data_IF_033731278922
#
_entry.id   IF_033731278922
#
_cell.length_a   1.000
_cell.length_b   1.000
_cell.length_c   1.000
_cell.angle_alpha   90.00
_cell.angle_beta   90.00
_cell.angle_gamma   90.00
#
_symmetry.space_group_name_H-M   'P 1'
#
loop_
_entity.id
_entity.type
_entity.pdbx_description
1 polymer ?
#
# COMPACT_ATOMS: atom_id res chain seq x y z
N UNK A 1 61.64 -9.57 1.06
CA UNK A 1 60.53 -8.79 0.41
C UNK A 1 60.07 -9.44 -0.78
N UNK A 2 58.60 -10.01 0.48
CA UNK A 2 57.87 -10.39 -0.22
C UNK A 2 56.65 -9.11 -0.82
N UNK A 3 56.62 -9.85 -2.31
CA UNK A 3 55.26 -8.55 -2.52
C UNK A 3 53.84 -8.56 -2.62
N UNK A 4 53.33 -7.73 -1.96
CA UNK A 4 52.05 -7.42 -1.11
C UNK A 4 51.31 -7.29 -2.56
N UNK A 5 50.54 -8.63 -2.88
CA UNK A 5 49.84 -8.25 -3.97
C UNK A 5 48.26 -7.81 -3.74
N UNK A 6 48.37 -6.45 -4.35
CA UNK A 6 46.71 -5.59 -3.90
C UNK A 6 46.23 -6.33 -4.93
N UNK A 7 45.05 -6.65 -4.10
CA UNK A 7 43.93 -7.52 -4.53
C UNK A 7 43.12 -6.23 -5.38
N UNK A 8 42.74 -5.91 -6.64
CA UNK A 8 42.17 -5.31 -7.10
C UNK A 8 39.87 -4.88 -6.31
N UNK A 9 39.88 -4.38 -5.83
CA UNK A 9 38.47 -4.07 -5.29
C UNK A 9 37.27 -4.23 -6.58
N UNK A 10 36.76 -5.45 -6.40
CA UNK A 10 35.58 -5.36 -7.29
C UNK A 10 34.15 -5.28 -7.16
N UNK A 11 34.05 -4.52 -5.93
CA UNK A 11 32.80 -3.95 -4.94
C UNK A 11 32.15 -2.89 -6.26
N UNK A 12 32.33 -2.95 -7.75
CA UNK A 12 31.90 -1.41 -8.11
C UNK A 12 30.43 -2.19 -8.93
N UNK A 13 30.28 -3.56 -8.64
CA UNK A 13 29.25 -4.39 -8.94
C UNK A 13 27.70 -3.78 -8.97
N UNK A 14 27.66 -2.82 -7.65
CA UNK A 14 26.42 -2.56 -7.06
C UNK A 14 26.23 -0.83 -6.81
N UNK A 15 26.56 -0.36 -8.18
CA UNK A 15 26.27 0.96 -8.22
C UNK A 15 24.96 1.28 -8.76
N UNK A 16 23.49 1.06 -7.33
CA UNK A 16 22.54 1.58 -8.20
C UNK A 16 22.32 2.91 -8.71
N UNK A 17 21.89 2.87 -9.89
CA UNK A 17 21.33 3.85 -10.86
C UNK A 17 19.75 4.10 -10.67
N UNK A 18 19.45 4.92 -9.44
CA UNK A 18 18.29 5.64 -9.22
C UNK A 18 17.55 6.09 -10.05
N UNK A 19 16.59 5.15 -10.84
CA UNK A 19 15.70 5.83 -11.62
C UNK A 19 13.94 5.95 -11.20
N UNK A 20 13.76 7.52 -10.88
CA UNK A 20 12.57 7.47 -9.95
C UNK A 20 11.26 6.96 -10.85
N UNK A 21 11.62 7.02 -12.14
CA UNK A 21 10.25 6.78 -13.01
C UNK A 21 9.96 5.52 -12.96
N UNK A 22 10.99 4.22 -12.95
CA UNK A 22 10.99 2.83 -12.99
C UNK A 22 9.64 2.38 -12.04
N UNK A 23 9.69 3.06 -10.62
CA UNK A 23 8.83 2.61 -9.56
C UNK A 23 7.30 3.06 -9.74
N UNK A 24 7.10 4.27 -10.86
CA UNK A 24 6.04 5.07 -11.47
C UNK A 24 5.50 3.98 -12.05
N UNK A 25 6.47 3.81 -13.34
CA UNK A 25 5.84 3.02 -14.56
C UNK A 25 5.91 1.33 -14.24
N UNK A 26 6.27 0.71 -13.02
CA UNK A 26 5.97 -0.44 -12.64
C UNK A 26 4.59 -0.54 -11.78
N UNK A 27 3.76 0.43 -11.38
CA UNK A 27 2.90 1.00 -11.12
C UNK A 27 1.59 0.66 -11.89
N UNK A 28 2.29 1.64 -12.85
CA UNK A 28 1.61 2.29 -14.06
C UNK A 28 0.95 0.90 -14.78
N UNK A 29 2.09 0.14 -14.98
CA UNK A 29 2.00 -1.32 -15.78
C UNK A 29 0.90 -2.39 -15.06
N UNK A 30 1.42 -1.95 -13.82
CA UNK A 30 0.11 -2.86 -13.05
C UNK A 30 -1.02 -2.71 -13.14
N UNK A 31 -1.32 -1.23 -12.56
CA UNK A 31 -2.74 -1.17 -12.56
C UNK A 31 -3.53 -1.09 -13.89
N UNK A 32 -3.01 -1.07 -15.51
CA UNK A 32 -3.09 -1.28 -16.37
C UNK A 32 -3.54 -2.27 -17.20
N UNK A 33 -2.81 -3.81 -16.59
CA UNK A 33 -2.97 -5.00 -16.70
C UNK A 33 -4.33 -5.13 -16.18
N UNK A 34 -4.02 -4.58 -14.98
CA UNK A 34 -5.73 -5.05 -13.82
C UNK A 34 -6.93 -4.66 -14.84
N UNK A 35 -6.59 -3.31 -14.90
CA UNK A 35 -7.62 -3.11 -15.83
C UNK A 35 -8.66 -3.82 -16.61
N UNK A 36 -7.12 -3.88 -18.01
CA UNK A 36 -7.65 -4.60 -19.02
C UNK A 36 -8.08 -6.53 -18.61
N UNK A 37 -7.82 -6.83 -17.53
CA UNK A 37 -8.15 -7.94 -17.00
C UNK A 37 -9.55 -8.05 -16.73
N UNK A 38 -9.66 -6.93 -15.94
CA UNK A 38 -11.24 -6.61 -15.69
C UNK A 38 -11.91 -5.92 -16.34
N UNK A 39 -11.40 -5.53 -17.56
CA UNK A 39 -12.49 -4.97 -18.35
C UNK A 39 -12.72 -6.05 -19.61
N UNK A 40 -12.03 -7.17 -19.73
CA UNK A 40 -12.01 -8.30 -20.45
C UNK A 40 -12.94 -9.65 -19.93
N UNK A 41 -13.17 -9.33 -19.20
CA UNK A 41 -14.15 -10.43 -17.80
C UNK A 41 -13.22 -11.15 -17.15
N UNK A 42 -11.94 -11.46 -17.83
CA UNK A 42 -10.96 -12.03 -17.32
C UNK A 42 -10.76 -12.61 -15.83
N UNK A 43 -11.20 -11.27 -14.95
CA UNK A 43 -11.45 -10.78 -13.60
C UNK A 43 -12.99 -11.00 -13.43
N UNK A 44 -13.12 -11.77 -12.31
CA UNK A 44 -14.70 -11.46 -12.01
C UNK A 44 -14.91 -9.94 -11.05
N UNK A 45 -15.97 -9.21 -11.62
CA UNK A 45 -16.23 -7.91 -10.91
C UNK A 45 -16.40 -8.06 -9.21
N UNK A 46 -16.78 -9.48 -9.00
CA UNK A 46 -16.77 -9.71 -7.31
C UNK A 46 -15.80 -9.78 -6.94
N UNK A 47 -14.41 -10.20 -7.10
CA UNK A 47 -13.37 -10.87 -6.37
C UNK A 47 -12.68 -9.50 -6.59
N UNK A 48 -12.08 -8.76 -8.33
CA UNK A 48 -11.47 -7.91 -8.33
C UNK A 48 -11.92 -6.85 -9.11
N UNK A 49 -13.15 -5.74 -8.64
CA UNK A 49 -13.50 -4.83 -9.34
C UNK A 49 -12.66 -3.76 -10.02
N UNK A 50 -12.96 -3.46 -11.17
CA UNK A 50 -12.13 -2.87 -12.40
C UNK A 50 -11.55 -1.31 -11.17
N UNK A 51 -9.95 -1.09 -11.49
CA UNK A 51 -9.51 0.37 -11.08
C UNK A 51 -10.19 1.36 -11.05
N UNK A 52 -10.31 1.58 -12.19
CA UNK A 52 -11.34 2.69 -12.39
C UNK A 52 -12.81 3.05 -11.73
N UNK A 53 -13.36 1.54 -11.40
CA UNK A 53 -14.80 1.71 -10.92
C UNK A 53 -14.77 1.79 -9.46
N UNK A 54 -13.84 1.38 -8.73
CA UNK A 54 -13.21 1.91 -7.56
C UNK A 54 -12.48 3.10 -7.21
N UNK A 55 -11.91 3.93 -8.58
CA UNK A 55 -12.08 5.30 -8.20
C UNK A 55 -13.54 5.96 -7.97
N UNK A 56 -14.43 5.72 -8.93
CA UNK A 56 -15.52 6.31 -9.47
C UNK A 56 -16.40 6.05 -7.69
N UNK A 57 -16.24 4.98 -7.59
CA UNK A 57 -16.78 4.61 -5.87
C UNK A 57 -16.30 5.22 -4.63
N UNK A 58 -15.07 4.98 -4.68
CA UNK A 58 -14.52 6.83 -3.96
C UNK A 58 -14.44 7.89 -3.99
N UNK A 59 -14.58 8.53 -5.23
CA UNK A 59 -15.39 9.60 -5.37
C UNK A 59 -16.60 9.90 -5.28
N UNK A 60 -17.55 9.22 -5.31
CA UNK A 60 -18.87 9.09 -5.01
C UNK A 60 -18.70 8.70 -3.39
N UNK A 61 -18.69 8.44 -2.98
CA UNK A 61 -18.08 8.34 -1.32
C UNK A 61 -17.55 9.32 -0.32
N UNK A 62 -16.86 10.00 -0.81
CA UNK A 62 -16.38 11.07 -0.75
C UNK A 62 -16.92 12.82 -0.78
N UNK A 63 -17.55 12.70 -2.14
CA UNK A 63 -18.40 13.88 -2.49
C UNK A 63 -19.57 13.89 -1.52
N UNK A 64 -20.20 12.54 -1.56
CA UNK A 64 -21.64 12.21 -0.54
C UNK A 64 -21.35 12.39 0.75
N UNK A 65 -20.07 12.47 1.19
CA UNK A 65 -19.84 12.48 2.48
C UNK A 65 -20.15 10.89 3.62
N UNK A 66 -20.41 9.67 3.01
CA UNK A 66 -20.64 8.60 3.56
C UNK A 66 -18.93 7.96 3.90
N UNK A 67 -17.93 7.87 3.06
CA UNK A 67 -16.68 8.30 3.22
C UNK A 67 -16.22 8.28 4.79
N UNK A 68 -16.33 9.85 4.75
CA UNK A 68 -16.00 10.16 6.26
C UNK A 68 -17.17 9.90 7.56
N UNK A 69 -18.45 9.80 7.23
CA UNK A 69 -19.42 9.53 8.62
C UNK A 69 -19.23 8.15 8.64
N UNK A 70 -18.83 7.06 8.02
CA UNK A 70 -18.40 5.69 8.20
C UNK A 70 -16.61 5.46 8.52
N UNK A 71 -15.87 6.41 8.50
CA UNK A 71 -14.64 5.77 8.57
C UNK A 71 -14.58 6.50 10.07
N UNK A 72 -14.87 7.39 10.19
CA UNK A 72 -14.98 8.46 11.97
C UNK A 72 -15.89 7.36 12.35
N UNK A 73 -17.03 7.20 12.55
CA UNK A 73 -17.80 5.78 13.35
C UNK A 73 -16.68 4.75 13.56
N UNK A 74 -16.18 4.03 12.36
CA UNK A 74 -14.77 2.76 13.28
C UNK A 74 -14.30 3.23 13.44
N UNK A 75 -13.34 4.62 13.52
CA UNK A 75 -12.23 5.16 14.18
C UNK A 75 -12.68 5.52 15.45
N UNK A 76 -13.92 6.31 16.23
CA UNK A 76 -14.72 5.85 17.13
C UNK A 76 -14.42 5.01 17.71
N UNK A 77 -15.40 4.13 17.20
CA UNK A 77 -15.05 2.16 18.02
C UNK A 77 -14.06 2.06 18.47
N UNK A 78 -13.05 2.26 17.48
CA UNK A 78 -11.57 1.59 17.95
C UNK A 78 -10.83 2.38 19.14
N UNK A 79 -10.85 3.20 19.24
CA UNK A 79 -10.19 4.57 20.01
C UNK A 79 -11.18 4.17 21.69
N UNK A 80 -12.62 4.38 21.28
CA UNK A 80 -13.09 4.33 22.70
C UNK A 80 -12.32 2.45 23.15
N UNK A 81 -12.90 1.26 22.29
CA UNK A 81 -12.60 0.29 22.65
C UNK A 81 -11.03 -0.21 23.62
N UNK A 82 -10.41 0.48 22.51
CA UNK A 82 -8.86 0.92 22.93
C UNK A 82 -8.84 1.51 24.05
N UNK A 83 -8.81 2.57 24.13
CA UNK A 83 -8.77 3.03 25.43
C UNK A 83 -9.21 2.64 26.89
N UNK A 84 -10.82 2.23 26.82
CA UNK A 84 -11.18 1.53 27.85
C UNK A 84 -10.68 -0.26 28.13
N UNK A 85 -10.20 -0.92 26.94
CA UNK A 85 -9.52 -1.90 27.04
C UNK A 85 -8.22 -1.52 27.88
N UNK A 86 -7.68 -0.84 27.72
CA UNK A 86 -5.97 -0.54 28.22
C UNK A 86 -5.82 0.20 29.08
N UNK A 87 -7.28 0.98 30.12
CA UNK A 87 -7.54 1.98 31.24
C UNK A 87 -7.94 0.34 32.15
N UNK A 88 -8.72 -0.13 31.56
CA UNK A 88 -9.37 -1.96 32.49
C UNK A 88 -7.99 -2.72 32.69
N UNK A 89 -7.31 -2.96 31.63
CA UNK A 89 -5.63 -3.62 31.20
C UNK A 89 -5.21 -3.13 32.55
N UNK A 90 -4.62 -2.28 32.74
CA UNK A 90 -3.53 -1.31 33.34
C UNK A 90 -4.03 -1.73 34.99
N UNK A 91 -5.85 -1.52 35.08
CA UNK A 91 -5.92 -1.28 36.62
C UNK A 91 -6.18 -2.46 37.16
N UNK A 92 -6.43 -3.77 36.35
CA UNK A 92 -6.18 -5.27 36.72
C UNK A 92 -5.01 -5.46 36.57
N UNK A 93 -3.84 -5.13 36.31
CA UNK A 93 -2.55 -6.22 35.16
C UNK A 93 -1.52 -5.38 36.32
N UNK A 94 -1.79 -3.90 36.99
CA UNK A 94 -0.97 -3.75 37.94
C UNK A 94 -1.39 -4.25 39.19
#
# INVERSE_FOLDING_TARGET
>A
MRAEVLVPFRAAGFSPRHHPWIGVATLAIAALAWQGGSATGLIPDLFLPSPLTVARALGRLAVSGDLWTNLVASLLRLAVGWTLGTVIGITVGI
#
